data_IF_393528467090
#
_entry.id   IF_393528467090
#
_cell.length_a   1.000
_cell.length_b   1.000
_cell.length_c   1.000
_cell.angle_alpha   90.00
_cell.angle_beta   90.00
_cell.angle_gamma   90.00
#
_symmetry.space_group_name_H-M   'P 1'
#
loop_
_entity.id
_entity.type
_entity.pdbx_description
1 polymer ?
#
# COMPACT_ATOMS: atom_id res chain seq x y z
N UNK A 1 -3.43 60.50 24.30
CA UNK A 1 -4.55 59.38 24.08
C UNK A 1 -4.05 59.03 22.47
N UNK A 2 -3.04 57.87 22.61
CA UNK A 2 -2.88 56.55 21.50
C UNK A 2 -2.82 55.44 22.03
N UNK A 3 -3.86 54.26 21.74
CA UNK A 3 -3.67 53.08 22.34
C UNK A 3 -3.01 52.45 20.35
N UNK A 4 -2.02 51.69 20.89
CA UNK A 4 -1.39 51.04 19.68
C UNK A 4 -2.17 49.47 20.00
N UNK A 5 -2.85 49.28 19.26
CA UNK A 5 -3.65 48.10 19.32
C UNK A 5 -2.35 47.13 18.15
N UNK A 6 -1.75 46.59 18.93
CA UNK A 6 -1.31 45.30 18.48
C UNK A 6 -1.33 43.67 18.47
N UNK A 7 -2.14 44.03 16.93
CA UNK A 7 -2.67 42.06 17.35
C UNK A 7 -1.79 41.33 16.93
N UNK A 8 -1.34 40.22 17.68
CA UNK A 8 -0.87 39.22 17.33
C UNK A 8 -1.66 38.12 16.65
N UNK A 9 -0.94 38.05 15.43
CA UNK A 9 -1.44 37.27 14.98
C UNK A 9 -0.54 35.40 14.95
N UNK A 10 -0.94 34.51 15.76
CA UNK A 10 -0.83 33.55 16.28
C UNK A 10 -0.85 32.69 14.85
N UNK A 11 -0.07 32.64 14.19
CA UNK A 11 -0.16 31.18 13.41
C UNK A 11 -0.17 29.96 13.95
N UNK A 12 -1.67 29.11 13.92
CA UNK A 12 -2.06 27.98 14.10
C UNK A 12 -1.29 27.12 13.01
N UNK A 13 -0.38 26.46 13.61
CA UNK A 13 0.41 25.14 12.86
C UNK A 13 -0.12 24.34 13.92
N UNK A 14 -1.28 23.76 13.13
CA UNK A 14 -1.85 22.48 13.33
C UNK A 14 -0.96 21.80 12.31
N UNK A 15 -0.06 21.36 12.89
CA UNK A 15 1.03 20.01 12.59
C UNK A 15 -0.43 18.60 12.47
N UNK A 16 -1.14 18.71 11.87
CA UNK A 16 -2.20 17.86 12.02
C UNK A 16 -0.98 16.52 11.31
N UNK A 17 -0.48 15.98 11.93
CA UNK A 17 -0.24 14.27 11.81
C UNK A 17 -1.38 13.71 11.14
N UNK A 18 -1.56 13.55 10.19
CA UNK A 18 -2.70 12.82 9.29
C UNK A 18 -2.98 12.13 9.42
N UNK A 19 -3.23 10.63 10.30
CA UNK A 19 -3.41 9.45 9.95
C UNK A 19 -4.18 9.00 8.79
N UNK A 20 -3.70 8.30 7.61
CA UNK A 20 -4.67 7.48 6.80
C UNK A 20 -5.62 7.51 6.89
N UNK A 21 -6.76 7.80 6.47
CA UNK A 21 -7.81 6.69 6.85
C UNK A 21 -8.11 5.51 6.07
N UNK A 22 -9.21 4.55 5.97
CA UNK A 22 -8.66 3.07 4.86
C UNK A 22 -8.97 3.45 3.08
N UNK A 23 -9.72 4.11 3.58
CA UNK A 23 -9.84 4.28 1.61
C UNK A 23 -8.37 4.96 0.81
N UNK A 24 -7.50 5.94 1.68
CA UNK A 24 -6.82 6.32 1.34
C UNK A 24 -5.87 5.05 1.30
N UNK A 25 -5.23 4.40 2.22
CA UNK A 25 -4.39 3.10 2.48
C UNK A 25 -4.91 2.46 1.21
N UNK A 26 -6.25 1.50 0.75
CA UNK A 26 -6.71 0.94 0.10
C UNK A 26 -6.17 1.47 -1.38
N UNK A 27 -6.06 2.50 -1.63
CA UNK A 27 -5.65 3.04 -2.59
C UNK A 27 -4.62 3.30 -3.10
N UNK A 28 -3.25 3.50 -2.03
CA UNK A 28 -2.21 3.30 -1.95
C UNK A 28 -1.43 1.99 -2.26
N UNK A 29 -2.64 0.68 -1.71
CA UNK A 29 -2.50 -0.58 -1.45
C UNK A 29 -2.39 -1.14 -2.96
N UNK A 30 -3.55 -0.66 -3.92
CA UNK A 30 -4.12 -1.03 -5.13
C UNK A 30 -2.82 -0.47 -6.21
N UNK A 31 -2.92 0.77 -6.00
CA UNK A 31 -1.61 1.54 -6.37
C UNK A 31 0.12 0.70 -6.34
N UNK A 32 0.01 0.26 -5.33
CA UNK A 32 1.44 -0.29 -5.24
C UNK A 32 1.04 -2.10 -5.68
N UNK A 33 0.07 -3.01 -5.93
CA UNK A 33 -0.34 -3.62 -6.33
C UNK A 33 -0.08 -3.91 -8.01
N UNK A 34 -0.97 -2.40 -8.75
CA UNK A 34 -0.38 -2.46 -10.02
C UNK A 34 0.60 -2.24 -10.51
N UNK A 35 1.66 -1.04 -9.71
CA UNK A 35 2.99 -1.29 -10.15
C UNK A 35 4.04 -2.51 -9.83
N UNK A 36 2.85 -3.41 -9.73
CA UNK A 36 3.84 -4.60 -9.40
C UNK A 36 3.90 -5.48 -10.45
N UNK A 37 5.19 -5.78 -11.05
CA UNK A 37 5.15 -7.33 -12.18
C UNK A 37 4.02 -8.15 -11.92
N UNK A 38 3.58 -8.32 -11.29
CA UNK A 38 2.58 -9.25 -10.80
C UNK A 38 1.57 -9.13 -11.26
N UNK A 39 1.05 -8.16 -11.80
CA UNK A 39 -0.39 -7.57 -12.25
C UNK A 39 -0.78 -8.37 -13.23
N UNK A 40 0.44 -9.24 -13.84
CA UNK A 40 0.31 -9.58 -15.53
C UNK A 40 -0.45 -11.31 -14.97
N UNK A 41 0.18 -11.56 -13.76
CA UNK A 41 -0.32 -13.00 -13.53
C UNK A 41 -1.26 -12.86 -11.96
N UNK A 42 -1.27 -12.03 -11.57
CA UNK A 42 -2.79 -12.23 -10.83
C UNK A 42 -3.22 -10.48 -10.40
N UNK A 43 -4.21 -10.48 -9.86
CA UNK A 43 -5.16 -9.27 -9.27
C UNK A 43 -5.02 -9.62 -7.70
N UNK A 44 -5.34 -8.31 -7.27
CA UNK A 44 -5.45 -8.15 -5.91
C UNK A 44 -6.77 -7.62 -5.45
N UNK A 45 -7.62 -8.03 -4.96
CA UNK A 45 -9.35 -7.76 -4.24
C UNK A 45 -9.27 -7.51 -3.20
N UNK A 46 -10.61 -7.15 -2.34
CA UNK A 46 -10.75 -7.54 -1.40
C UNK A 46 -10.05 -6.87 -0.07
N UNK A 47 -8.94 -5.69 -0.30
CA UNK A 47 -8.30 -5.29 0.28
C UNK A 47 -9.27 -4.75 1.97
N UNK A 48 -8.62 -5.17 3.14
CA UNK A 48 -8.94 -3.95 4.72
C UNK A 48 -8.15 -3.99 5.24
N UNK A 49 -7.98 -3.04 6.00
CA UNK A 49 -7.13 -2.66 7.59
C UNK A 49 -7.78 -3.43 8.50
N UNK A 50 -6.43 -4.66 9.07
CA UNK A 50 -7.15 -5.20 10.24
C UNK A 50 -6.34 -4.76 11.08
N UNK A 51 -5.54 -3.59 11.54
CA UNK A 51 -5.02 -3.14 12.79
C UNK A 51 -4.15 -2.12 11.83
N UNK A 52 -3.36 -0.67 12.63
CA UNK A 52 -2.32 -0.18 12.33
C UNK A 52 -2.15 0.80 13.24
N UNK A 53 -0.81 1.21 13.43
CA UNK A 53 -0.55 2.39 14.00
C UNK A 53 0.72 3.38 13.23
N UNK A 54 0.74 4.39 14.01
CA UNK A 54 1.87 5.26 13.28
C UNK A 54 2.95 5.22 14.13
N UNK A 55 4.47 4.93 13.49
CA UNK A 55 5.58 4.92 14.30
C UNK A 55 6.33 6.17 13.21
N UNK A 56 7.01 7.04 14.08
CA UNK A 56 7.72 8.35 13.42
C UNK A 56 6.73 8.17 11.95
N UNK A 57 7.43 9.14 10.75
CA UNK A 57 6.72 9.13 9.93
C UNK A 57 6.18 8.03 9.03
N UNK A 58 6.16 7.01 9.68
CA UNK A 58 5.64 6.22 8.90
C UNK A 58 4.14 5.30 9.51
N UNK A 59 3.50 4.91 8.60
CA UNK A 59 1.71 4.13 9.23
C UNK A 59 1.75 2.90 8.94
N UNK A 60 1.93 1.85 10.00
CA UNK A 60 2.05 0.62 9.75
C UNK A 60 1.07 -0.33 9.97
N UNK A 61 0.23 -0.66 8.71
CA UNK A 61 -0.81 -1.49 9.01
C UNK A 61 -0.26 -3.15 9.00
N UNK A 62 -1.51 -3.63 9.75
CA UNK A 62 -1.59 -4.85 9.16
C UNK A 62 -3.07 -5.07 8.06
N UNK A 63 -2.87 -5.89 7.25
CA UNK A 63 -3.45 -5.53 5.94
C UNK A 63 -4.21 -7.24 5.84
N UNK A 64 -5.34 -7.46 5.62
CA UNK A 64 -5.97 -8.82 5.05
C UNK A 64 -6.50 -8.37 3.07
N UNK A 65 -6.13 -9.06 2.44
CA UNK A 65 -6.84 -9.16 0.69
C UNK A 65 -6.54 -10.55 0.18
N UNK A 66 -7.47 -10.36 -1.09
CA UNK A 66 -6.99 -11.61 -1.85
C UNK A 66 -6.26 -11.53 -2.87
N UNK A 67 -5.30 -12.41 -3.59
CA UNK A 67 -4.61 -12.38 -4.34
C UNK A 67 -5.63 -13.82 -5.50
N UNK A 68 -6.13 -13.52 -6.39
CA UNK A 68 -6.53 -13.94 -7.50
C UNK A 68 -5.82 -14.03 -8.59
N UNK A 69 -5.32 -15.36 -8.77
CA UNK A 69 -4.46 -15.76 -10.45
C UNK A 69 -5.35 -15.60 -11.50
N UNK A 70 -5.10 -14.92 -12.49
CA UNK A 70 -5.36 -14.69 -13.63
C UNK A 70 -4.69 -15.59 -14.93
N UNK A 71 -3.45 -15.96 -14.74
CA UNK A 71 -2.62 -17.26 -15.43
C UNK A 71 -2.32 -18.28 -14.52
N UNK A 72 -1.55 -19.32 -15.82
CA UNK A 72 -1.25 -20.34 -15.10
C UNK A 72 -0.01 -20.24 -14.51
N UNK A 73 0.65 -21.30 -13.72
CA UNK A 73 1.94 -21.09 -13.20
C UNK A 73 3.19 -21.51 -14.47
N UNK A 74 2.25 -22.17 -15.59
CA UNK A 74 3.89 -22.61 -17.06
C UNK A 74 3.69 -21.58 -17.56
N UNK A 75 3.24 -19.99 -17.19
CA UNK A 75 3.02 -19.16 -18.79
C UNK A 75 4.50 -18.39 -18.44
N UNK A 76 5.40 -18.74 -19.27
CA UNK A 76 6.86 -17.95 -19.64
C UNK A 76 6.78 -16.17 -19.03
N UNK A 77 5.47 -15.86 -19.45
CA UNK A 77 5.71 -14.44 -18.74
C UNK A 77 5.92 -14.37 -17.39
N UNK A 78 5.54 -15.25 -16.56
CA UNK A 78 5.89 -15.00 -15.07
C UNK A 78 7.13 -15.22 -14.80
N UNK A 79 7.88 -15.50 -15.48
CA UNK A 79 9.36 -15.79 -14.94
C UNK A 79 10.42 -14.79 -15.61
N UNK A 80 10.09 -13.78 -15.85
CA UNK A 80 10.86 -12.60 -15.57
C UNK A 80 11.47 -12.14 -14.60
N UNK A 81 13.05 -11.54 -14.61
CA UNK A 81 13.30 -11.59 -13.44
C UNK A 81 13.82 -10.40 -13.38
N UNK A 82 12.88 -9.39 -13.66
CA UNK A 82 13.44 -8.13 -13.36
C UNK A 82 12.49 -7.41 -12.32
N UNK A 83 13.32 -7.34 -10.50
CA UNK A 83 12.50 -6.51 -10.00
C UNK A 83 12.36 -5.43 -10.02
N UNK A 84 11.03 -4.96 -10.28
CA UNK A 84 10.50 -3.89 -9.72
C UNK A 84 9.49 -4.28 -8.49
N UNK A 85 9.86 -4.00 -7.27
CA UNK A 85 9.32 -4.40 -5.79
C UNK A 85 8.01 -3.22 -6.10
N UNK A 86 7.28 -3.72 -5.36
CA UNK A 86 6.03 -2.56 -5.31
C UNK A 86 6.16 -2.31 -3.62
N UNK A 87 6.79 -2.97 -2.74
CA UNK A 87 6.67 -2.56 -1.24
C UNK A 87 5.69 -4.26 -1.01
N UNK A 88 5.29 -4.64 -1.46
CA UNK A 88 4.27 -5.58 -1.44
C UNK A 88 4.52 -7.00 -1.38
N UNK A 89 6.11 -7.16 -1.76
CA UNK A 89 6.16 -8.72 -2.01
C UNK A 89 5.86 -9.38 -2.66
N UNK A 90 4.85 -9.05 -3.89
CA UNK A 90 3.51 -10.04 -4.53
C UNK A 90 4.30 -10.58 -5.81
N UNK A 91 5.45 -10.49 -6.42
CA UNK A 91 6.45 -11.33 -6.81
C UNK A 91 7.05 -12.35 -6.26
N UNK A 92 7.37 -12.19 -5.25
CA UNK A 92 7.94 -13.35 -4.21
C UNK A 92 7.01 -14.10 -3.63
N UNK A 93 5.31 -14.08 -2.80
CA UNK A 93 4.26 -14.68 -3.70
C UNK A 93 3.53 -15.12 -3.72
N UNK A 94 3.82 -14.75 -5.65
CA UNK A 94 3.88 -15.55 -6.66
C UNK A 94 4.21 -16.89 -6.80
N UNK A 95 5.58 -16.91 -6.63
CA UNK A 95 6.41 -18.21 -6.44
C UNK A 95 6.23 -18.81 -5.25
N UNK A 96 6.18 -18.40 -4.13
CA UNK A 96 5.72 -19.09 -2.61
C UNK A 96 4.27 -19.80 -3.33
N UNK A 97 3.64 -19.30 -4.25
CA UNK A 97 2.05 -20.21 -3.93
C UNK A 97 1.99 -21.50 -4.87
N UNK A 98 3.35 -21.40 -5.50
CA UNK A 98 3.69 -22.89 -5.95
C UNK A 98 3.10 -22.91 -7.31
N UNK A 99 2.29 -24.35 -7.55
CA UNK A 99 1.94 -24.41 -8.50
C UNK A 99 -0.06 -24.58 -8.58
N UNK A 100 0.23 -22.40 -8.94
CA UNK A 100 -1.26 -21.96 -9.08
C UNK A 100 -2.07 -22.40 -10.38
N UNK A 101 -3.34 -22.32 -10.55
CA UNK A 101 -3.94 -22.26 -12.06
C UNK A 101 -4.58 -20.92 -12.08
N UNK A 102 -5.19 -20.71 -12.85
CA UNK A 102 -6.47 -19.59 -13.20
C UNK A 102 -7.52 -19.52 -12.57
N UNK A 103 -7.76 -18.74 -11.69
CA UNK A 103 -8.86 -18.28 -11.10
C UNK A 103 -8.66 -18.79 -9.77
N UNK A 104 -7.82 -19.38 -9.46
CA UNK A 104 -7.55 -19.82 -7.95
C UNK A 104 -6.98 -18.45 -6.90
N UNK A 105 -7.74 -18.45 -5.97
CA UNK A 105 -7.62 -17.42 -4.94
C UNK A 105 -7.34 -17.70 -4.00
N UNK A 106 -6.38 -17.16 -3.20
CA UNK A 106 -5.89 -17.41 -2.13
C UNK A 106 -5.80 -15.46 -1.26
N UNK A 107 -6.44 -16.17 0.30
CA UNK A 107 -6.87 -15.11 1.11
C UNK A 107 -5.08 -14.86 1.78
N UNK A 108 -4.75 -13.67 1.57
CA UNK A 108 -4.05 -13.08 2.37
C UNK A 108 -3.56 -12.01 3.70
N UNK A 109 -3.05 -12.50 4.40
CA UNK A 109 -2.72 -11.27 5.60
C UNK A 109 -1.45 -10.80 5.87
N UNK A 110 -1.03 -9.26 5.72
CA UNK A 110 0.51 -9.34 5.76
C UNK A 110 0.67 -7.44 5.97
N UNK A 111 1.88 -6.98 6.78
CA UNK A 111 2.06 -5.92 7.57
C UNK A 111 2.81 -5.33 6.33
N UNK A 112 2.27 -3.68 6.38
CA UNK A 112 2.67 -3.20 4.67
C UNK A 112 2.82 -1.55 5.48
N UNK A 113 4.15 -1.25 5.28
CA UNK A 113 4.26 0.11 5.32
C UNK A 113 3.82 1.11 4.36
N UNK A 114 3.12 2.21 4.64
CA UNK A 114 2.62 3.25 4.58
C UNK A 114 3.82 4.59 4.95
N UNK A 115 4.19 5.66 4.43
CA UNK A 115 4.91 6.44 3.75
C UNK A 115 3.93 7.98 3.40
N UNK A 116 4.36 8.84 4.10
CA UNK A 116 3.77 10.01 3.40
C UNK A 116 4.72 10.81 2.35
N UNK A 117 3.71 10.70 1.09
CA UNK A 117 5.21 11.97 0.14
C UNK A 117 4.50 13.20 -0.33
N UNK A 118 4.93 13.77 -0.92
CA UNK A 118 3.73 15.37 -1.37
C UNK A 118 2.70 14.75 -2.50
N UNK A 119 2.52 13.68 -2.66
CA UNK A 119 1.85 12.70 -4.21
C UNK A 119 0.68 12.06 -3.05
N UNK A 120 1.15 12.20 -1.97
CA UNK A 120 -0.11 11.98 -1.14
C UNK A 120 0.67 10.11 -0.18
N UNK A 121 -0.15 9.49 0.16
CA UNK A 121 0.21 8.25 1.31
C UNK A 121 0.49 7.11 -0.09
N UNK A 122 1.76 6.39 -0.14
CA UNK A 122 1.73 5.46 -0.58
C UNK A 122 2.81 4.11 -0.03
N UNK A 123 2.48 2.72 -0.58
CA UNK A 123 3.45 1.67 0.03
C UNK A 123 5.11 2.22 -0.31
N UNK A 124 5.79 1.57 0.91
CA UNK A 124 7.18 1.77 1.12
C UNK A 124 7.84 0.61 -0.02
N UNK A 125 8.43 0.88 -1.16
CA UNK A 125 8.66 -0.10 -1.60
C UNK A 125 10.46 -0.69 -0.94
#
# INVERSE_FOLDING_TARGET
MKKIITVAITLLLTGCTEIPNDTTLEKAFYSAAQSSKANTIMTVDNFAKVSGYIKQDHYIAEVSYDIRFISDHEDPQAANEDTVTSGLGLHVLSKAYGKYKRGDISSNQQQVIFIKTSAGWQVKA
#
